data_IF_357433696749
#
_entry.id   IF_357433696749
#
_cell.length_a   1.000
_cell.length_b   1.000
_cell.length_c   1.000
_cell.angle_alpha   90.00
_cell.angle_beta   90.00
_cell.angle_gamma   90.00
#
_symmetry.space_group_name_H-M   'P 1'
#
loop_
_entity.id
_entity.type
_entity.pdbx_description
1 polymer ?
#
# COMPACT_ATOMS: atom_id res chain seq x y z
N UNK A 1 -5.33 -43.45 -52.49
CA UNK A 1 -6.53 -43.06 -52.85
C UNK A 1 -6.67 -44.46 -51.13
N UNK A 2 -8.24 -43.34 -49.95
CA UNK A 2 -8.58 -44.11 -49.31
C UNK A 2 -8.10 -43.73 -47.62
N UNK A 3 -8.11 -42.38 -46.79
CA UNK A 3 -9.04 -42.90 -45.68
C UNK A 3 -7.82 -42.10 -44.17
N UNK A 4 -7.72 -41.57 -44.24
CA UNK A 4 -7.93 -39.85 -43.52
C UNK A 4 -9.23 -40.74 -42.27
N UNK A 5 -8.95 -40.61 -40.69
CA UNK A 5 -9.23 -41.39 -39.49
C UNK A 5 -9.44 -39.60 -38.79
N UNK A 6 -10.04 -38.74 -38.73
CA UNK A 6 -10.07 -37.88 -37.40
C UNK A 6 -10.62 -38.70 -36.80
N UNK A 7 -10.10 -39.28 -35.57
CA UNK A 7 -11.01 -38.84 -33.61
C UNK A 7 -10.50 -37.99 -33.10
N UNK A 8 -12.17 -37.16 -33.74
CA UNK A 8 -12.71 -36.05 -32.38
C UNK A 8 -13.06 -36.39 -31.36
N UNK A 9 -11.99 -36.29 -30.26
CA UNK A 9 -12.18 -36.25 -28.50
C UNK A 9 -12.91 -35.12 -28.45
N UNK A 10 -14.21 -35.41 -28.46
CA UNK A 10 -15.12 -34.21 -27.25
C UNK A 10 -14.89 -34.45 -25.97
N UNK A 11 -13.85 -33.60 -24.91
CA UNK A 11 -14.04 -33.77 -23.90
C UNK A 11 -15.13 -32.64 -22.98
N UNK A 12 -16.32 -32.85 -22.44
CA UNK A 12 -16.97 -32.56 -21.84
C UNK A 12 -16.84 -31.68 -20.76
N UNK A 13 -16.88 -30.53 -20.90
CA UNK A 13 -16.21 -29.75 -19.81
C UNK A 13 -17.77 -29.94 -18.20
N UNK A 14 -17.38 -30.26 -17.21
CA UNK A 14 -18.51 -30.50 -15.95
C UNK A 14 -18.55 -28.90 -15.88
N UNK A 15 -19.81 -29.44 -15.08
CA UNK A 15 -20.90 -27.39 -15.10
C UNK A 15 -20.42 -27.46 -13.26
N UNK A 16 -20.25 -26.10 -13.19
CA UNK A 16 -19.76 -24.91 -11.84
C UNK A 16 -20.89 -25.56 -10.90
N UNK A 17 -20.29 -26.22 -10.02
CA UNK A 17 -20.79 -26.13 -8.69
C UNK A 17 -21.14 -24.94 -7.69
N UNK A 18 -22.36 -23.80 -7.36
CA UNK A 18 -22.39 -22.98 -6.39
C UNK A 18 -22.52 -23.66 -5.16
N UNK A 19 -21.32 -23.56 -4.35
CA UNK A 19 -21.36 -23.14 -3.10
C UNK A 19 -21.67 -22.33 -2.43
N UNK A 20 -22.35 -20.50 -2.07
CA UNK A 20 -23.37 -20.48 -0.82
C UNK A 20 -22.13 -20.43 -0.45
N UNK A 21 -21.87 -19.03 0.31
CA UNK A 21 -22.43 -17.85 1.34
C UNK A 21 -22.30 -18.50 2.99
N UNK A 22 -21.37 -17.68 3.51
CA UNK A 22 -21.89 -17.68 4.88
C UNK A 22 -20.10 -16.54 4.93
N UNK A 23 -20.82 -15.44 4.80
CA UNK A 23 -19.47 -14.36 5.56
C UNK A 23 -20.21 -14.09 6.73
N UNK A 24 -19.22 -14.30 7.95
CA UNK A 24 -19.76 -14.24 9.10
C UNK A 24 -19.36 -12.99 9.87
N UNK A 25 -19.55 -11.68 9.77
CA UNK A 25 -18.60 -10.59 9.95
C UNK A 25 -19.90 -10.52 11.57
N UNK A 26 -18.39 -10.20 12.25
CA UNK A 26 -19.17 -9.66 13.78
C UNK A 26 -18.42 -8.33 13.99
N UNK A 27 -18.93 -7.47 14.03
CA UNK A 27 -18.11 -6.01 14.47
C UNK A 27 -18.89 -5.85 15.63
N UNK A 28 -18.24 -5.86 16.63
CA UNK A 28 -18.68 -6.08 18.12
C UNK A 28 -18.79 -4.31 18.02
N UNK A 29 -19.58 -3.30 18.20
CA UNK A 29 -19.83 -1.86 18.62
C UNK A 29 -19.28 -2.03 19.96
N UNK A 30 -18.50 -1.29 20.55
CA UNK A 30 -18.24 -0.59 22.36
C UNK A 30 -18.14 0.66 21.84
N UNK A 31 -19.58 1.44 22.07
CA UNK A 31 -19.08 3.09 22.81
C UNK A 31 -19.24 3.00 24.02
N UNK A 32 -18.65 4.46 24.48
CA UNK A 32 -19.05 4.91 25.53
C UNK A 32 -19.38 4.41 27.37
N UNK A 33 -18.03 4.93 27.84
CA UNK A 33 -18.27 5.18 29.25
C UNK A 33 -17.37 6.41 29.25
N UNK A 34 -17.97 7.34 29.58
CA UNK A 34 -17.88 8.36 30.69
C UNK A 34 -17.13 9.06 32.00
N UNK A 35 -16.28 9.86 31.28
CA UNK A 35 -16.88 10.73 32.27
C UNK A 35 -16.75 10.89 33.40
N UNK A 36 -15.87 11.23 34.70
CA UNK A 36 -15.25 11.31 35.72
C UNK A 36 -14.26 11.44 36.08
N UNK A 37 -13.00 12.87 35.99
CA UNK A 37 -12.25 13.10 36.59
C UNK A 37 -11.48 14.26 36.20
N UNK A 38 -12.53 14.92 36.90
CA UNK A 38 -12.07 16.85 36.98
C UNK A 38 -12.68 17.35 38.39
N UNK A 39 -11.85 16.75 38.98
CA UNK A 39 -12.42 17.57 40.67
C UNK A 39 -11.38 17.46 41.57
N UNK A 40 -10.25 17.43 41.39
CA UNK A 40 -9.16 17.02 42.09
C UNK A 40 -7.88 17.97 42.16
N UNK A 41 -7.99 19.27 41.39
CA UNK A 41 -7.37 20.12 41.56
C UNK A 41 -7.29 21.62 41.64
N UNK A 42 -8.12 21.66 42.53
CA UNK A 42 -8.89 23.39 42.19
C UNK A 42 -8.64 23.56 43.87
N UNK A 43 -7.51 24.01 44.28
CA UNK A 43 -6.54 24.41 45.83
C UNK A 43 -5.82 24.50 46.27
N UNK A 44 -4.69 26.10 45.57
CA UNK A 44 -4.03 26.73 46.40
C UNK A 44 -4.30 28.11 45.56
N UNK A 45 -5.21 28.81 46.29
CA UNK A 45 -5.36 30.31 46.25
C UNK A 45 -3.93 30.78 46.89
N UNK A 46 -2.98 31.64 46.46
CA UNK A 46 -1.97 32.18 47.11
C UNK A 46 -2.27 33.72 46.48
N UNK A 47 -2.82 34.93 47.05
CA UNK A 47 -2.97 36.30 46.94
C UNK A 47 -1.62 36.69 47.20
N UNK A 48 -0.47 37.45 45.80
CA UNK A 48 -0.38 38.50 46.47
C UNK A 48 -0.06 39.62 45.20
N UNK A 49 -0.69 40.62 45.69
CA UNK A 49 -0.94 41.98 44.17
C UNK A 49 -0.12 41.81 43.53
N UNK A 50 0.21 41.71 42.39
CA UNK A 50 1.31 43.01 41.23
C UNK A 50 0.28 43.73 40.42
N UNK A 51 0.56 44.52 40.96
CA UNK A 51 0.91 45.63 39.93
C UNK A 51 0.13 45.70 38.99
N UNK A 52 -1.04 47.19 39.05
CA UNK A 52 -0.98 47.72 37.52
C UNK A 52 0.29 48.26 36.59
N UNK A 53 0.35 48.11 35.68
CA UNK A 53 0.23 48.76 34.52
C UNK A 53 1.62 48.17 33.50
N UNK A 54 1.45 46.99 32.53
CA UNK A 54 2.02 46.84 31.75
C UNK A 54 0.74 46.76 30.17
N UNK A 55 0.58 47.79 29.76
CA UNK A 55 0.30 47.66 28.12
C UNK A 55 0.85 46.72 27.50
N UNK A 56 0.69 45.57 27.66
CA UNK A 56 0.82 44.28 26.66
C UNK A 56 0.79 44.55 25.23
N UNK A 57 1.27 44.99 24.40
CA UNK A 57 1.07 45.01 23.30
C UNK A 57 1.70 43.43 22.81
N UNK A 58 0.36 43.24 21.91
CA UNK A 58 0.36 41.51 21.28
C UNK A 58 1.44 41.72 20.78
N UNK A 59 2.27 40.90 21.38
CA UNK A 59 3.72 40.08 20.46
C UNK A 59 3.19 39.46 19.71
N UNK A 60 2.84 39.98 18.40
CA UNK A 60 2.42 38.89 16.86
C UNK A 60 3.77 38.38 16.97
N UNK A 61 4.08 37.57 17.27
CA UNK A 61 5.07 36.14 17.41
C UNK A 61 4.42 35.73 16.08
N UNK A 62 4.65 36.59 14.83
CA UNK A 62 4.26 35.53 13.77
C UNK A 62 5.77 34.60 13.39
N UNK A 63 6.21 33.88 14.18
CA UNK A 63 7.35 32.53 14.65
C UNK A 63 6.68 32.38 12.98
N UNK A 64 8.28 31.58 12.20
CA UNK A 64 7.38 31.56 10.50
C UNK A 64 7.22 30.43 10.89
N UNK A 65 6.30 29.80 9.97
CA UNK A 65 5.61 28.36 10.48
C UNK A 65 6.96 27.73 9.71
N UNK A 66 7.67 26.69 10.15
CA UNK A 66 8.45 26.15 10.03
C UNK A 66 7.92 25.36 8.58
N UNK A 67 8.58 25.35 7.30
CA UNK A 67 8.08 25.18 6.07
C UNK A 67 8.37 23.58 5.72
N UNK A 68 9.54 23.27 6.62
CA UNK A 68 10.29 21.97 6.82
C UNK A 68 9.04 20.90 7.98
N UNK A 69 8.08 20.88 8.23
CA UNK A 69 7.35 20.12 8.60
C UNK A 69 6.53 19.12 7.60
N UNK A 70 6.95 18.09 7.80
CA UNK A 70 6.49 16.97 6.42
C UNK A 70 5.59 16.44 6.97
N UNK A 71 4.50 16.58 6.88
CA UNK A 71 2.99 15.76 7.34
C UNK A 71 3.28 14.35 7.01
N UNK A 72 4.61 13.98 6.34
CA UNK A 72 4.77 12.29 6.96
C UNK A 72 6.08 12.06 7.11
N UNK A 73 6.83 12.58 8.08
CA UNK A 73 8.19 12.71 8.14
C UNK A 73 8.72 11.66 9.04
N UNK A 74 7.48 11.51 9.77
CA UNK A 74 7.22 9.77 11.01
C UNK A 74 6.33 9.11 10.36
N UNK A 75 5.46 9.18 9.38
CA UNK A 75 4.90 8.16 8.88
C UNK A 75 5.46 7.24 7.92
N UNK A 76 5.33 5.99 7.80
CA UNK A 76 6.10 4.21 7.64
C UNK A 76 5.81 4.92 5.57
N UNK A 77 6.56 4.99 4.49
CA UNK A 77 6.48 5.29 3.29
C UNK A 77 5.45 3.69 2.53
N UNK A 78 5.34 3.03 3.04
CA UNK A 78 3.92 1.93 3.11
C UNK A 78 2.87 2.27 3.60
N UNK A 79 2.48 3.21 4.32
CA UNK A 79 1.20 3.77 5.11
C UNK A 79 0.75 4.77 4.55
N UNK A 80 1.46 5.59 3.48
CA UNK A 80 0.38 6.56 2.64
C UNK A 80 1.06 6.19 1.09
N UNK A 81 2.06 6.06 0.65
CA UNK A 81 2.77 5.69 -0.55
C UNK A 81 2.00 4.48 -1.26
N UNK A 82 1.89 4.79 -2.70
CA UNK A 82 1.62 3.64 -3.24
C UNK A 82 2.68 2.61 -3.22
N UNK A 83 2.42 1.08 -3.17
CA UNK A 83 3.45 0.32 -2.93
C UNK A 83 4.55 0.04 -4.35
N UNK A 84 5.66 0.03 -4.49
CA UNK A 84 6.19 -0.29 -5.71
C UNK A 84 6.34 -1.28 -6.46
N UNK A 85 5.98 -1.60 -7.46
CA UNK A 85 6.14 -2.89 -8.15
C UNK A 85 7.40 -3.95 -8.25
N UNK A 86 6.52 -4.83 -7.92
CA UNK A 86 7.63 -6.16 -7.87
C UNK A 86 8.26 -6.48 -9.12
N UNK A 87 9.45 -6.25 -9.53
CA UNK A 87 10.19 -6.34 -10.97
C UNK A 87 10.98 -7.68 -10.93
N UNK A 88 10.93 -8.67 -11.60
CA UNK A 88 11.53 -10.52 -11.67
C UNK A 88 11.65 -9.95 -12.96
N UNK A 89 13.31 -9.95 -12.98
CA UNK A 89 14.13 -10.50 -14.59
C UNK A 89 13.54 -12.10 -15.24
N UNK A 90 13.12 -12.16 -16.18
CA UNK A 90 12.90 -13.39 -17.41
C UNK A 90 13.97 -14.29 -16.70
N UNK A 91 13.33 -15.62 -16.26
CA UNK A 91 14.61 -16.60 -16.40
C UNK A 91 14.45 -17.49 -17.13
N UNK A 92 15.66 -18.58 -17.18
CA UNK A 92 15.08 -20.16 -18.57
C UNK A 92 14.23 -21.36 -17.96
N UNK A 93 13.73 -20.61 -16.27
CA UNK A 93 13.22 -22.13 -15.51
C UNK A 93 11.99 -21.47 -15.22
N UNK A 94 11.22 -20.52 -15.63
CA UNK A 94 10.32 -20.00 -15.84
C UNK A 94 9.81 -19.68 -14.10
N UNK A 95 10.27 -19.47 -13.15
CA UNK A 95 10.34 -19.31 -11.86
C UNK A 95 9.61 -17.27 -11.63
N UNK A 96 9.93 -16.87 -13.05
CA UNK A 96 9.74 -15.34 -12.75
C UNK A 96 7.97 -14.94 -13.39
N UNK A 97 7.41 -15.88 -14.11
CA UNK A 97 5.95 -16.06 -14.64
C UNK A 97 5.32 -16.88 -13.59
N UNK A 98 5.93 -17.54 -12.95
CA UNK A 98 4.97 -18.31 -11.48
C UNK A 98 5.20 -17.14 -9.87
N UNK A 99 6.21 -16.59 -9.62
CA UNK A 99 5.98 -15.40 -9.21
C UNK A 99 5.45 -14.36 -9.56
N UNK A 100 5.32 -13.83 -10.31
CA UNK A 100 4.67 -12.37 -11.22
C UNK A 100 2.90 -13.29 -11.10
N UNK A 101 2.63 -14.52 -11.45
CA UNK A 101 1.27 -14.73 -10.95
C UNK A 101 1.02 -15.36 -9.82
N UNK A 102 1.90 -15.57 -8.49
CA UNK A 102 1.78 -15.15 -7.14
C UNK A 102 1.55 -14.19 -6.69
N UNK A 103 2.25 -13.05 -7.38
CA UNK A 103 2.45 -11.99 -6.62
C UNK A 103 0.91 -11.23 -6.84
N UNK A 104 -0.05 -11.13 -8.40
CA UNK A 104 -0.71 -10.76 -8.69
C UNK A 104 -2.14 -11.10 -8.02
N UNK A 105 -2.40 -12.86 -7.83
CA UNK A 105 -3.17 -13.40 -6.87
C UNK A 105 -3.20 -13.07 -5.70
N UNK A 106 -1.54 -12.15 -4.79
CA UNK A 106 -2.26 -11.55 -3.43
C UNK A 106 -2.01 -10.43 -3.76
N UNK A 107 -2.36 -9.27 -4.74
CA UNK A 107 -2.70 -8.39 -5.18
C UNK A 107 -1.78 -7.40 -5.10
N UNK A 108 -0.47 -8.20 -5.16
CA UNK A 108 0.85 -7.44 -5.40
C UNK A 108 1.18 -6.92 -6.57
N UNK A 109 1.24 -6.46 -7.26
CA UNK A 109 1.87 -5.11 -8.47
C UNK A 109 2.75 -6.06 -8.82
N UNK A 110 3.00 -7.02 -10.03
CA UNK A 110 4.46 -7.43 -10.07
C UNK A 110 4.64 -7.65 -11.94
N UNK A 111 5.52 -7.26 -12.63
CA UNK A 111 6.02 -7.69 -13.99
C UNK A 111 7.54 -8.15 -13.97
N UNK A 112 7.70 -9.46 -15.25
CA UNK A 112 8.97 -9.76 -15.86
C UNK A 112 9.09 -8.80 -16.85
N UNK A 113 8.46 -8.20 -17.37
CA UNK A 113 9.06 -7.32 -19.13
C UNK A 113 9.82 -6.45 -18.89
N UNK A 114 10.66 -6.14 -19.60
CA UNK A 114 12.10 -5.55 -19.63
C UNK A 114 13.26 -5.82 -19.11
N UNK A 115 12.85 -7.04 -18.05
CA UNK A 115 14.53 -7.71 -17.67
C UNK A 115 14.95 -9.07 -18.45
N UNK A 116 16.15 -9.89 -18.46
CA UNK A 116 16.13 -11.00 -18.14
C UNK A 116 17.32 -11.68 -18.06
N UNK A 117 17.44 -13.13 -17.39
CA UNK A 117 18.33 -13.36 -16.74
C UNK A 117 18.94 -14.77 -17.15
N UNK A 118 20.20 -14.84 -17.76
CA UNK A 118 20.80 -15.92 -18.25
C UNK A 118 21.29 -17.39 -17.56
N UNK A 119 21.52 -18.18 -18.09
CA UNK A 119 22.05 -19.61 -16.89
C UNK A 119 22.77 -19.48 -16.08
N UNK A 120 23.82 -18.31 -16.41
CA UNK A 120 24.84 -17.47 -15.51
C UNK A 120 24.26 -16.83 -14.35
N UNK A 121 23.02 -16.45 -14.01
CA UNK A 121 22.66 -15.44 -13.34
C UNK A 121 22.80 -14.08 -13.71
N UNK A 122 23.34 -13.81 -14.86
CA UNK A 122 23.53 -12.10 -15.93
C UNK A 122 22.14 -11.77 -15.83
N UNK A 123 22.00 -10.41 -15.53
CA UNK A 123 20.17 -9.88 -15.79
C UNK A 123 21.16 -8.81 -16.63
N UNK A 124 20.27 -9.01 -17.54
CA UNK A 124 19.84 -7.69 -19.47
C UNK A 124 18.57 -6.92 -18.88
N UNK A 125 19.07 -5.40 -18.91
CA UNK A 125 17.93 -4.96 -18.74
C UNK A 125 17.73 -4.07 -19.76
N UNK A 126 16.49 -4.00 -20.32
CA UNK A 126 16.37 -3.43 -22.23
C UNK A 126 15.12 -2.57 -21.97
N UNK A 127 14.54 -1.82 -20.69
CA UNK A 127 13.59 -0.90 -20.53
C UNK A 127 13.23 -0.41 -18.95
N UNK A 128 13.28 0.36 -18.73
CA UNK A 128 12.72 0.87 -17.20
C UNK A 128 12.02 0.09 -16.62
N UNK A 129 11.58 0.17 -15.22
CA UNK A 129 10.29 -0.54 -14.81
C UNK A 129 9.12 -0.37 -14.65
N UNK A 130 8.26 -1.24 -14.74
CA UNK A 130 6.79 -1.17 -15.36
C UNK A 130 6.44 -0.02 -14.94
N UNK A 131 6.77 0.50 -13.68
CA UNK A 131 5.47 1.54 -12.71
C UNK A 131 6.76 3.01 -13.15
N UNK A 132 8.18 3.05 -14.07
CA UNK A 132 8.17 4.18 -14.46
C UNK A 132 7.67 4.22 -16.01
N UNK A 133 8.04 4.96 -16.39
CA UNK A 133 7.66 5.73 -18.28
C UNK A 133 9.35 5.27 -18.62
N UNK A 134 9.17 4.60 -19.95
CA UNK A 134 10.00 4.04 -20.90
C UNK A 134 10.17 4.87 -22.45
N UNK A 135 10.99 4.84 -23.02
CA UNK A 135 10.77 5.31 -25.07
C UNK A 135 10.06 4.62 -25.35
N UNK A 136 9.05 3.19 -25.10
CA UNK A 136 8.04 2.68 -25.62
C UNK A 136 7.06 2.44 -25.03
N UNK A 137 6.79 3.19 -23.60
CA UNK A 137 5.48 3.71 -23.11
C UNK A 137 5.20 3.53 -21.41
N UNK A 138 4.34 3.34 -21.00
CA UNK A 138 3.84 3.01 -19.25
C UNK A 138 3.36 1.82 -19.40
N UNK A 139 3.79 1.04 -18.17
CA UNK A 139 2.52 -0.40 -18.24
C UNK A 139 1.89 -0.38 -17.39
N UNK A 140 0.42 1.09 -17.22
CA UNK A 140 -0.34 1.37 -16.40
C UNK A 140 -1.18 -0.24 -15.97
#
# INVERSE_FOLDING_TARGET
MTQLVHRHLKNPVAPVGKLAEKVQTHIVKTALAEADLADAYSSVAHSSAHDLRTLAEPDADDEPEDEDFDAHGFAHPSTYAAQRWIWVPRDALGLSTHFVAQFRAAGVLASDAGAAMDARGEVEVNRSPPDEEWAGGHDA
#
